data_IF_557370620772
#
_entry.id   IF_557370620772
#
_cell.length_a   1.000
_cell.length_b   1.000
_cell.length_c   1.000
_cell.angle_alpha   90.00
_cell.angle_beta   90.00
_cell.angle_gamma   90.00
#
_symmetry.space_group_name_H-M   'P 1'
#
loop_
_entity.id
_entity.type
_entity.pdbx_description
1 polymer ?
#
# COMPACT_ATOMS: atom_id res chain seq x y z
N UNK A 1 -21.29 -40.94 -19.55
CA UNK A 1 -21.51 -40.45 -17.77
C UNK A 1 -19.78 -40.52 -17.76
N UNK A 2 -18.71 -39.30 -18.16
CA UNK A 2 -18.13 -38.68 -17.30
C UNK A 2 -18.09 -37.71 -16.86
N UNK A 3 -18.39 -36.91 -15.43
CA UNK A 3 -18.63 -35.74 -15.10
C UNK A 3 -17.18 -35.54 -14.47
N UNK A 4 -15.96 -35.00 -15.31
CA UNK A 4 -15.03 -34.22 -14.40
C UNK A 4 -14.98 -33.00 -13.85
N UNK A 5 -15.81 -32.87 -12.62
CA UNK A 5 -15.98 -32.00 -12.15
C UNK A 5 -14.62 -31.47 -11.59
N UNK A 6 -14.26 -30.17 -12.57
CA UNK A 6 -12.74 -29.55 -11.80
C UNK A 6 -13.05 -28.34 -10.80
N UNK A 7 -12.93 -28.64 -9.68
CA UNK A 7 -13.21 -27.38 -8.81
C UNK A 7 -11.85 -26.67 -8.35
N UNK A 8 -11.05 -26.36 -9.52
CA UNK A 8 -9.82 -25.75 -9.26
C UNK A 8 -9.58 -24.44 -9.61
N UNK A 9 -9.53 -23.50 -8.21
CA UNK A 9 -8.86 -21.91 -8.76
C UNK A 9 -9.66 -20.77 -8.28
N UNK A 10 -10.30 -20.64 -8.05
CA UNK A 10 -11.17 -19.18 -7.51
C UNK A 10 -10.55 -18.50 -6.08
N UNK A 11 -8.86 -18.92 -5.89
CA UNK A 11 -8.50 -18.27 -4.96
C UNK A 11 -7.31 -17.23 -5.37
N UNK A 12 -8.27 -16.02 -6.30
CA UNK A 12 -7.35 -15.46 -6.45
C UNK A 12 -8.66 -13.71 -5.50
N UNK A 13 -8.98 -14.20 -4.36
CA UNK A 13 -8.96 -13.09 -3.81
C UNK A 13 -8.09 -11.70 -3.62
N UNK A 14 -8.33 -10.48 -3.96
CA UNK A 14 -8.45 -9.25 -3.87
C UNK A 14 -7.25 -8.87 -2.67
N UNK A 15 -6.14 -9.36 -3.44
CA UNK A 15 -5.30 -8.20 -3.29
C UNK A 15 -5.42 -6.68 -4.44
N UNK A 16 -6.29 -5.88 -3.60
CA UNK A 16 -6.25 -5.12 -4.25
C UNK A 16 -5.51 -4.07 -3.81
N UNK A 17 -4.32 -4.68 -4.57
CA UNK A 17 -2.83 -4.26 -4.25
C UNK A 17 -2.87 -2.31 -4.13
N UNK A 18 -3.39 -2.13 -2.69
CA UNK A 18 -3.18 -0.30 -2.71
C UNK A 18 -1.79 0.03 -3.38
N UNK A 19 -1.57 1.10 -4.33
CA UNK A 19 -1.06 1.38 -5.24
C UNK A 19 -0.20 1.97 -4.37
N UNK A 20 1.61 1.47 -4.38
CA UNK A 20 2.84 2.07 -4.16
C UNK A 20 2.68 4.04 -4.01
N UNK A 21 2.42 4.58 -2.91
CA UNK A 21 2.65 5.81 -2.93
C UNK A 21 3.91 6.55 -3.12
N UNK A 22 3.92 7.41 -4.61
CA UNK A 22 5.79 7.73 -4.29
C UNK A 22 5.74 9.03 -4.73
N UNK A 23 6.56 9.00 -3.72
CA UNK A 23 6.93 11.18 -3.80
C UNK A 23 8.00 11.43 -4.64
N UNK A 24 7.28 12.18 -5.47
CA UNK A 24 8.32 13.19 -6.02
C UNK A 24 8.43 15.18 -5.45
N UNK A 25 10.07 15.39 -6.23
CA UNK A 25 10.74 16.49 -5.92
C UNK A 25 10.17 16.99 -7.27
N UNK A 26 9.94 18.26 -7.44
CA UNK A 26 9.92 19.10 -8.32
C UNK A 26 10.67 20.34 -8.14
N UNK A 27 11.14 21.29 -9.35
CA UNK A 27 11.76 22.26 -9.22
C UNK A 27 10.82 23.39 -7.94
N UNK A 28 11.68 24.27 -7.24
CA UNK A 28 11.09 25.11 -6.47
C UNK A 28 10.95 24.18 -4.88
N UNK A 29 11.60 23.10 -4.91
CA UNK A 29 10.82 22.40 -3.33
C UNK A 29 9.28 22.01 -3.01
N UNK A 30 8.79 22.15 -4.65
CA UNK A 30 7.39 21.57 -4.95
C UNK A 30 7.87 19.97 -4.64
N UNK A 31 6.92 19.61 -3.60
CA UNK A 31 6.57 18.00 -3.66
C UNK A 31 5.12 17.73 -3.85
N UNK A 32 4.80 16.29 -4.68
CA UNK A 32 3.78 15.82 -4.66
C UNK A 32 3.84 14.53 -4.46
N UNK A 33 2.94 14.01 -3.90
CA UNK A 33 2.45 12.21 -3.68
C UNK A 33 1.63 11.82 -5.29
N UNK A 34 2.31 10.46 -5.55
CA UNK A 34 1.72 10.09 -6.88
C UNK A 34 0.85 8.10 -6.25
N UNK A 35 -0.16 8.10 -6.37
CA UNK A 35 -0.72 6.19 -6.69
C UNK A 35 -0.80 6.12 -8.16
N UNK A 36 -0.31 4.84 -8.58
CA UNK A 36 -0.56 4.63 -10.10
C UNK A 36 -1.04 3.45 -9.84
N UNK A 37 -2.01 3.82 -10.45
CA UNK A 37 -3.48 2.77 -10.46
C UNK A 37 -3.12 2.00 -12.07
N UNK A 38 -3.35 0.71 -12.89
CA UNK A 38 -3.79 0.44 -14.22
C UNK A 38 -4.44 0.90 -14.93
N UNK A 39 -5.38 2.03 -14.57
CA UNK A 39 -6.54 3.08 -15.38
C UNK A 39 -6.50 4.31 -15.39
N UNK A 40 -5.92 4.73 -13.88
CA UNK A 40 -5.92 6.20 -13.22
C UNK A 40 -4.51 6.36 -12.58
N UNK A 41 -4.46 7.66 -12.60
CA UNK A 41 -3.33 7.93 -11.40
C UNK A 41 -4.08 9.19 -10.61
N UNK A 42 -3.07 8.98 -9.10
CA UNK A 42 -3.65 10.07 -8.38
C UNK A 42 -2.97 10.92 -7.74
N UNK A 43 -3.05 12.06 -8.21
CA UNK A 43 -2.16 12.96 -7.48
C UNK A 43 -2.13 13.79 -6.24
N UNK A 44 -1.40 13.77 -5.18
CA UNK A 44 -1.71 14.42 -4.17
C UNK A 44 -0.50 15.53 -4.09
N UNK A 45 -0.92 17.02 -3.67
CA UNK A 45 0.28 17.76 -4.09
C UNK A 45 -0.66 18.87 -3.18
N UNK A 46 0.82 20.15 -2.84
CA UNK A 46 0.03 21.42 -1.68
C UNK A 46 -1.42 22.35 -2.18
N UNK A 47 -1.36 21.88 -3.92
CA UNK A 47 -2.85 22.63 -4.40
C UNK A 47 -4.35 22.07 -4.34
N UNK A 48 -3.95 20.47 -3.66
CA UNK A 48 -5.08 19.59 -3.52
C UNK A 48 -4.68 18.15 -4.22
N UNK A 49 -5.69 17.72 -4.03
CA UNK A 49 -5.69 16.20 -4.95
C UNK A 49 -5.94 16.02 -6.93
N UNK A 50 -5.38 15.38 -7.86
CA UNK A 50 -5.98 15.13 -9.38
C UNK A 50 -6.18 14.07 -9.39
N UNK A 51 -7.47 13.54 -10.12
CA UNK A 51 -7.44 12.06 -10.73
C UNK A 51 -7.09 11.91 -12.37
N UNK A 52 -6.11 11.57 -12.70
CA UNK A 52 -6.02 11.64 -14.28
C UNK A 52 -6.16 9.88 -14.57
N UNK A 53 -6.45 10.15 -16.13
CA UNK A 53 -7.18 9.05 -16.43
C UNK A 53 -6.06 8.56 -17.54
N UNK A 54 -5.85 6.86 -17.50
CA UNK A 54 -4.79 6.61 -18.40
C UNK A 54 -4.87 6.83 -19.89
N UNK A 55 -3.89 7.47 -20.69
CA UNK A 55 -4.02 7.65 -21.83
C UNK A 55 -3.70 6.67 -22.58
N UNK A 56 -4.56 5.97 -23.56
CA UNK A 56 -3.94 4.62 -24.34
C UNK A 56 -2.47 4.79 -25.39
N UNK A 57 -1.63 4.31 -25.13
CA UNK A 57 -0.79 4.59 -26.07
C UNK A 57 -0.76 4.17 -27.29
N UNK A 58 -1.39 4.95 -28.41
CA UNK A 58 -1.12 4.65 -29.30
C UNK A 58 0.05 3.91 -30.18
N UNK A 59 -0.65 2.87 -30.28
CA UNK A 59 0.34 1.65 -30.91
C UNK A 59 1.24 2.15 -31.86
N UNK A 60 2.88 2.34 -31.64
CA UNK A 60 4.06 2.64 -32.60
C UNK A 60 5.38 1.89 -32.32
N UNK A 61 5.36 0.69 -31.41
CA UNK A 61 6.46 0.07 -31.26
C UNK A 61 7.25 0.59 -30.82
N UNK A 62 7.36 1.80 -29.80
CA UNK A 62 8.74 2.09 -29.41
C UNK A 62 8.17 2.67 -27.73
N UNK A 63 7.55 2.09 -26.90
CA UNK A 63 7.21 2.31 -25.54
C UNK A 63 8.22 2.57 -24.32
N UNK A 64 8.74 3.63 -24.74
CA UNK A 64 9.71 4.01 -23.26
C UNK A 64 9.43 3.68 -21.96
N UNK A 65 8.75 2.42 -21.40
CA UNK A 65 8.14 2.42 -20.33
C UNK A 65 7.56 2.90 -19.63
N UNK A 66 6.79 4.26 -20.33
CA UNK A 66 6.63 5.69 -19.75
C UNK A 66 4.78 5.26 -19.51
N UNK A 67 4.79 6.06 -18.54
CA UNK A 67 2.69 5.38 -18.21
C UNK A 67 2.51 6.67 -18.31
N UNK A 68 1.27 7.00 -19.05
CA UNK A 68 1.52 8.50 -19.63
C UNK A 68 -0.56 8.73 -18.58
N UNK A 69 -0.56 9.53 -18.13
CA UNK A 69 -2.14 9.88 -17.72
C UNK A 69 -2.29 11.09 -18.05
N UNK A 70 -4.07 11.40 -18.21
CA UNK A 70 -3.94 13.29 -18.18
C UNK A 70 -5.51 13.26 -17.92
N UNK A 71 -5.41 14.54 -17.52
CA UNK A 71 -6.68 15.10 -17.36
C UNK A 71 -7.20 16.72 -18.42
N UNK A 72 -8.16 16.97 -17.98
CA UNK A 72 -8.05 19.08 -18.94
C UNK A 72 -7.29 19.69 -18.54
N UNK A 73 -6.66 19.44 -16.98
CA UNK A 73 -5.59 20.71 -16.60
C UNK A 73 -4.06 20.03 -16.77
N UNK A 74 -3.75 19.00 -17.01
CA UNK A 74 -2.43 18.33 -16.92
C UNK A 74 -2.37 17.22 -17.26
N UNK A 75 -1.21 16.74 -18.15
CA UNK A 75 -0.98 15.43 -18.75
C UNK A 75 0.50 14.92 -17.91
N UNK A 76 0.08 14.02 -17.60
CA UNK A 76 1.48 13.54 -16.32
C UNK A 76 1.96 12.51 -17.17
N UNK A 77 3.05 12.36 -17.31
CA UNK A 77 4.26 10.79 -17.83
C UNK A 77 5.06 10.49 -16.69
N UNK A 78 5.04 8.88 -15.76
CA UNK A 78 5.93 8.80 -15.06
C UNK A 78 6.94 7.44 -16.00
N UNK A 79 7.89 7.08 -15.09
CA UNK A 79 8.85 5.99 -15.61
C UNK A 79 9.37 6.60 -16.81
N UNK A 80 10.06 8.22 -16.86
CA UNK A 80 11.14 8.74 -17.81
C UNK A 80 12.64 8.11 -16.76
N UNK A 81 13.47 8.34 -18.23
CA UNK A 81 14.93 8.04 -17.72
C UNK A 81 15.48 7.32 -17.38
N UNK A 82 16.92 6.65 -17.30
CA UNK A 82 17.39 5.53 -17.30
C UNK A 82 17.08 4.93 -15.58
N UNK A 83 16.69 5.33 -14.91
CA UNK A 83 15.98 4.22 -14.18
C UNK A 83 15.00 4.61 -13.56
N UNK A 84 13.55 5.28 -14.80
CA UNK A 84 12.49 5.13 -14.40
C UNK A 84 11.44 5.79 -13.76
N UNK A 85 12.93 6.86 -12.69
CA UNK A 85 12.54 7.65 -11.96
C UNK A 85 12.08 9.16 -11.74
N UNK A 86 12.18 9.16 -13.32
CA UNK A 86 11.85 10.62 -14.04
C UNK A 86 9.75 10.77 -14.07
N UNK A 87 9.45 11.91 -13.79
CA UNK A 87 7.81 12.20 -14.31
C UNK A 87 8.30 13.56 -14.45
N UNK A 88 7.33 13.63 -15.61
CA UNK A 88 6.78 15.04 -16.31
C UNK A 88 5.49 15.43 -16.25
N UNK A 89 5.76 16.62 -15.92
CA UNK A 89 4.45 17.12 -15.78
C UNK A 89 4.37 17.98 -16.89
N UNK A 90 3.11 18.53 -17.64
CA UNK A 90 2.73 19.15 -18.45
C UNK A 90 1.42 20.12 -18.76
N UNK A 91 1.04 21.25 -18.01
CA UNK A 91 0.37 22.05 -17.22
C UNK A 91 -0.14 22.71 -18.38
N UNK A 92 -1.77 22.61 -18.87
CA UNK A 92 -2.42 23.50 -19.79
C UNK A 92 -2.21 25.28 -19.75
N UNK A 93 -2.03 25.32 -18.65
CA UNK A 93 -1.35 27.05 -18.08
C UNK A 93 -0.41 27.28 -18.18
N UNK A 94 0.92 26.64 -18.20
CA UNK A 94 2.08 26.84 -18.46
C UNK A 94 3.13 26.09 -19.37
N UNK A 95 3.73 27.02 -19.85
CA UNK A 95 4.12 26.26 -21.10
C UNK A 95 4.96 25.36 -20.89
N UNK A 96 5.91 25.75 -20.54
CA UNK A 96 7.23 24.60 -20.10
C UNK A 96 6.85 23.43 -18.69
N UNK A 97 7.41 21.99 -19.15
CA UNK A 97 7.17 20.75 -18.95
C UNK A 97 8.16 21.13 -17.45
N UNK A 98 7.07 20.44 -16.43
CA UNK A 98 8.04 20.30 -15.08
C UNK A 98 8.48 18.88 -14.86
N UNK A 99 10.19 18.68 -15.04
CA UNK A 99 10.01 17.70 -14.10
C UNK A 99 10.48 17.50 -13.13
N UNK A 100 10.30 16.42 -12.57
CA UNK A 100 10.08 15.94 -11.35
C UNK A 100 10.95 14.62 -10.74
N UNK A 101 11.70 14.48 -9.89
CA UNK A 101 12.37 13.24 -9.53
C UNK A 101 11.78 12.45 -8.35
N UNK A 102 11.68 11.11 -8.74
CA UNK A 102 11.06 10.28 -7.51
C UNK A 102 11.84 10.46 -6.55
N UNK A 103 11.64 10.94 -4.91
CA UNK A 103 12.34 11.13 -3.46
C UNK A 103 12.65 9.44 -3.28
N UNK A 104 13.37 9.21 -2.40
CA UNK A 104 13.76 7.99 -1.61
C UNK A 104 12.93 8.33 -1.22
N UNK A 105 12.12 6.50 -1.21
CA UNK A 105 11.06 6.39 0.08
C UNK A 105 12.28 6.01 1.19
N UNK A 106 11.55 6.62 2.42
CA UNK A 106 12.30 5.39 3.97
C UNK A 106 12.28 3.88 3.35
N UNK A 107 11.11 3.54 2.73
CA UNK A 107 10.25 1.99 2.62
C UNK A 107 11.94 1.35 2.15
N UNK A 108 12.86 1.89 0.93
CA UNK A 108 13.74 0.90 0.60
C UNK A 108 14.89 1.03 1.73
N UNK A 109 14.66 1.55 2.87
CA UNK A 109 16.27 1.38 3.87
C UNK A 109 15.87 0.49 4.98
N UNK A 110 14.46 0.03 5.24
CA UNK A 110 14.77 -0.72 6.39
C UNK A 110 13.84 -1.97 6.12
N UNK A 111 13.78 -3.10 5.74
CA UNK A 111 13.16 -4.08 6.10
C UNK A 111 12.42 -3.56 7.65
N UNK A 112 11.37 -4.16 7.43
CA UNK A 112 10.64 -4.18 8.86
C UNK A 112 10.49 -5.39 9.41
N UNK A 113 12.02 -5.08 10.68
CA UNK A 113 12.37 -6.56 11.12
C UNK A 113 11.34 -6.60 12.32
N UNK A 114 10.50 -7.53 11.98
CA UNK A 114 9.71 -8.04 13.33
C UNK A 114 10.70 -8.39 14.28
N UNK A 115 10.85 -7.11 15.55
CA UNK A 115 10.91 -7.46 16.56
C UNK A 115 10.93 -8.61 16.87
N UNK A 116 11.87 -9.62 18.13
CA UNK A 116 11.99 -10.95 18.03
C UNK A 116 10.49 -10.52 19.63
N UNK A 117 9.39 -10.46 19.71
CA UNK A 117 9.00 -10.59 20.55
C UNK A 117 9.71 -11.68 21.97
N UNK A 118 9.62 -11.30 23.00
CA UNK A 118 10.73 -12.16 24.37
C UNK A 118 9.58 -13.54 24.27
N UNK A 119 10.49 -14.48 24.24
CA UNK A 119 9.74 -15.80 24.55
C UNK A 119 8.79 -15.94 25.68
N UNK A 120 8.13 -16.66 25.52
CA UNK A 120 7.45 -17.04 26.69
C UNK A 120 8.43 -17.36 28.07
N UNK A 121 7.86 -16.48 28.72
CA UNK A 121 9.08 -16.84 30.31
C UNK A 121 9.10 -18.29 30.78
N UNK A 122 10.03 -18.76 31.15
CA UNK A 122 10.12 -20.22 31.61
C UNK A 122 9.11 -20.38 32.91
N UNK A 123 8.46 -21.17 32.75
CA UNK A 123 7.55 -21.81 33.85
C UNK A 123 7.52 -21.71 34.98
N UNK A 124 7.51 -20.92 36.25
CA UNK A 124 8.29 -21.52 37.32
C UNK A 124 8.07 -22.85 37.82
N UNK A 125 9.09 -23.05 38.61
CA UNK A 125 9.57 -24.63 39.15
C UNK A 125 8.45 -25.20 40.06
N UNK A 126 7.82 -26.19 39.77
CA UNK A 126 6.81 -26.92 40.52
C UNK A 126 7.15 -27.52 41.97
N UNK A 127 6.03 -25.82 42.89
CA UNK A 127 6.12 -26.12 44.04
C UNK A 127 5.19 -26.70 44.76
N UNK A 128 5.68 -28.58 45.63
CA UNK A 128 4.19 -29.03 46.68
C UNK A 128 3.87 -28.19 47.46
N UNK A 129 4.49 -27.17 47.93
CA UNK A 129 3.18 -26.71 48.93
C UNK A 129 2.69 -25.09 48.73
N UNK A 130 2.57 -24.86 47.20
CA UNK A 130 2.45 -24.09 46.74
C UNK A 130 0.28 -23.85 47.07
N UNK A 131 -0.19 -23.34 47.45
CA UNK A 131 -1.48 -22.72 47.86
C UNK A 131 -1.91 -23.02 46.64
N UNK A 132 -3.12 -23.98 46.27
CA UNK A 132 -4.44 -24.42 45.51
C UNK A 132 -5.43 -23.15 45.45
N UNK A 133 -5.08 -22.41 44.56
CA UNK A 133 -5.87 -21.07 44.35
C UNK A 133 -7.54 -21.70 43.57
N UNK A 134 -8.41 -22.25 44.02
CA UNK A 134 -8.88 -23.20 43.30
C UNK A 134 -10.34 -21.31 43.34
N UNK A 135 -10.86 -20.99 42.25
CA UNK A 135 -11.72 -20.08 41.38
C UNK A 135 -13.29 -20.28 41.66
N UNK A 136 -13.28 -21.35 43.10
CA UNK A 136 -14.51 -21.17 43.44
C UNK A 136 -14.44 -20.54 44.42
N UNK A 137 -16.01 -19.93 44.28
CA UNK A 137 -16.61 -18.63 44.81
C UNK A 137 -17.68 -19.52 45.94
N UNK A 138 -17.18 -19.34 47.01
CA UNK A 138 -18.02 -20.18 48.17
C UNK A 138 -19.10 -18.98 48.36
N UNK A 139 -20.18 -19.10 47.88
CA UNK A 139 -21.56 -18.10 48.23
C UNK A 139 -22.48 -18.24 47.26
N UNK A 140 -22.76 -19.50 46.55
CA UNK A 140 -24.33 -19.80 46.07
C UNK A 140 -24.84 -21.22 46.82
N UNK A 141 -25.23 -20.76 48.17
CA UNK A 141 -25.61 -21.68 49.02
C UNK A 141 -26.69 -20.34 50.07
N UNK A 142 -28.21 -20.40 49.37
CA UNK A 142 -29.11 -20.66 50.44
C UNK A 142 -30.87 -19.95 49.64
N UNK A 143 -31.46 -20.87 48.60
CA UNK A 143 -32.63 -19.97 48.24
C UNK A 143 -33.24 -21.37 48.26
N UNK A 144 -33.94 -21.89 50.08
CA UNK A 144 -35.31 -22.53 50.03
C UNK A 144 -36.50 -21.86 49.68
N UNK A 145 -37.45 -22.87 49.84
CA UNK A 145 -38.46 -21.90 49.89
C UNK A 145 -39.25 -21.33 51.04
N UNK A 146 -40.05 -20.41 50.96
CA UNK A 146 -41.05 -19.91 52.23
C UNK A 146 -41.61 -18.86 51.39
#
# INVERSE_FOLDING_TARGET
MLALSLPALLSACAALQDAPRLSYLCPNDLRFEARLYQDMALLEGLRGHAVLERVADHHDGEGDGALRYADPAVRAQFGLGVQGRLARLDYTNIPEPVYCERAATPDDATPVRAHARPGPRPAPPFDPNAPVQTNIRVGDGDNGPG
#
